data_IF_730822004571
#
_entry.id   IF_730822004571
#
_cell.length_a   1.000
_cell.length_b   1.000
_cell.length_c   1.000
_cell.angle_alpha   90.00
_cell.angle_beta   90.00
_cell.angle_gamma   90.00
#
_symmetry.space_group_name_H-M   'P 1'
#
loop_
_entity.id
_entity.type
_entity.pdbx_description
1 polymer ?
#
# COMPACT_ATOMS: atom_id res chain seq x y z
N UNK A 1 -7.97 -17.66 -19.71
CA UNK A 1 -8.67 -16.72 -18.42
C UNK A 1 -7.77 -15.87 -17.66
N UNK A 2 -7.93 -14.74 -18.00
CA UNK A 2 -7.31 -13.53 -17.58
C UNK A 2 -7.45 -13.31 -15.98
N UNK A 3 -6.73 -13.74 -14.96
CA UNK A 3 -6.70 -13.41 -13.56
C UNK A 3 -5.58 -12.20 -13.33
N UNK A 4 -6.60 -11.64 -12.37
CA UNK A 4 -6.14 -10.32 -11.67
C UNK A 4 -6.56 -10.47 -10.28
N UNK A 5 -5.07 -10.17 -9.44
CA UNK A 5 -5.16 -10.42 -7.91
C UNK A 5 -5.26 -9.07 -7.60
N UNK A 6 -6.04 -8.73 -6.36
CA UNK A 6 -6.67 -7.51 -5.87
C UNK A 6 -5.75 -6.96 -4.43
N UNK A 7 -5.82 -7.98 -3.47
CA UNK A 7 -4.92 -7.65 -2.81
C UNK A 7 -3.29 -8.25 -2.34
N UNK A 8 -2.28 -7.91 -2.89
CA UNK A 8 -1.32 -8.28 -3.05
C UNK A 8 -0.21 -7.33 -2.50
N UNK A 9 0.40 -7.49 -1.51
CA UNK A 9 1.30 -7.06 -1.02
C UNK A 9 2.59 -6.41 -0.54
N UNK A 10 3.11 -5.41 -0.63
CA UNK A 10 4.75 -5.50 -0.52
C UNK A 10 4.42 -4.28 0.51
N UNK A 11 6.29 -4.33 0.93
CA UNK A 11 6.47 -3.34 1.67
C UNK A 11 7.68 -2.62 1.67
N UNK A 12 8.34 -1.23 2.15
CA UNK A 12 9.78 -0.40 2.26
C UNK A 12 10.47 -0.26 2.87
N UNK A 13 11.68 -0.44 2.82
CA UNK A 13 12.38 -0.23 3.86
C UNK A 13 12.03 1.00 4.97
N UNK A 14 11.56 1.85 4.87
CA UNK A 14 11.20 2.87 5.63
C UNK A 14 9.66 2.10 6.72
N UNK A 15 8.89 1.48 6.10
CA UNK A 15 8.27 1.09 6.80
C UNK A 15 7.96 -0.26 7.25
N UNK A 16 9.35 -0.82 7.13
CA UNK A 16 9.74 -1.90 8.12
C UNK A 16 9.69 -1.98 9.46
N UNK A 17 9.70 -1.12 10.17
CA UNK A 17 9.53 -0.77 11.66
C UNK A 17 7.78 -0.72 12.22
N UNK A 18 7.12 -0.38 11.12
CA UNK A 18 5.50 -0.37 11.27
C UNK A 18 4.74 -1.16 10.77
N UNK A 19 5.56 -2.84 10.46
CA UNK A 19 4.82 -4.26 9.61
C UNK A 19 4.64 -5.24 10.88
N UNK A 20 3.57 -4.97 10.97
CA UNK A 20 3.25 -6.05 12.01
C UNK A 20 3.99 -7.72 11.84
N UNK A 21 4.15 -8.55 12.69
CA UNK A 21 4.71 -9.53 12.48
C UNK A 21 3.38 -10.57 12.75
N UNK A 22 3.26 -11.19 11.79
CA UNK A 22 1.96 -12.58 12.00
C UNK A 22 2.33 -14.02 12.56
N UNK A 23 3.80 -14.35 12.47
CA UNK A 23 4.20 -15.21 13.69
C UNK A 23 5.01 -15.16 14.32
N UNK A 24 5.18 -15.95 15.20
CA UNK A 24 6.33 -16.01 16.22
C UNK A 24 7.47 -16.68 16.22
N UNK A 25 7.38 -17.49 14.53
CA UNK A 25 8.50 -18.25 14.19
C UNK A 25 9.54 -16.97 13.33
N UNK A 26 10.76 -17.13 13.94
CA UNK A 26 11.84 -16.30 13.28
C UNK A 26 11.85 -16.52 11.85
N UNK A 27 12.27 -17.73 11.35
CA UNK A 27 12.62 -18.35 9.97
C UNK A 27 11.02 -17.88 9.18
N UNK A 28 9.82 -18.27 9.61
CA UNK A 28 8.56 -17.73 9.11
C UNK A 28 8.36 -16.28 8.27
N UNK A 29 9.15 -15.50 9.47
CA UNK A 29 8.97 -14.31 9.54
C UNK A 29 10.06 -13.59 8.45
N UNK A 30 11.32 -14.07 8.49
CA UNK A 30 12.16 -13.57 7.51
C UNK A 30 11.33 -13.96 6.12
N UNK A 31 10.89 -15.07 5.96
CA UNK A 31 10.60 -15.25 4.75
C UNK A 31 9.63 -14.41 4.24
N UNK A 32 8.43 -14.12 5.23
CA UNK A 32 7.29 -13.02 4.97
C UNK A 32 8.02 -11.77 4.63
N UNK A 33 9.18 -11.37 5.13
CA UNK A 33 9.64 -10.06 4.63
C UNK A 33 10.32 -9.93 3.75
N UNK A 34 11.25 -11.35 3.42
CA UNK A 34 11.61 -11.19 1.94
C UNK A 34 10.72 -11.42 0.56
N UNK A 35 9.16 -12.08 0.81
CA UNK A 35 8.25 -11.81 -0.30
C UNK A 35 8.06 -10.54 -0.16
N UNK A 36 7.97 -9.78 0.92
CA UNK A 36 6.66 -8.46 1.12
C UNK A 36 8.07 -7.62 -0.02
N UNK A 37 9.27 -7.69 0.38
CA UNK A 37 10.62 -6.92 -0.47
C UNK A 37 10.64 -7.06 -2.02
N UNK A 38 9.90 -8.32 -2.59
CA UNK A 38 10.50 -8.74 -3.75
C UNK A 38 9.22 -8.17 -4.98
N UNK A 39 9.87 -7.66 -5.51
CA UNK A 39 9.09 -7.20 -6.83
C UNK A 39 9.59 -7.75 -8.33
N UNK A 40 10.90 -8.61 -8.40
CA UNK A 40 10.98 -9.29 -9.05
C UNK A 40 11.39 -10.68 -9.28
N UNK A 41 11.99 -11.82 -9.01
CA UNK A 41 12.22 -13.14 -9.58
C UNK A 41 11.16 -14.03 -8.65
N UNK A 42 11.01 -14.02 -7.05
CA UNK A 42 10.21 -14.36 -6.65
C UNK A 42 8.65 -14.27 -6.87
N UNK A 43 8.28 -13.43 -7.06
CA UNK A 43 6.85 -12.80 -7.03
C UNK A 43 6.69 -13.12 -9.04
N UNK A 44 7.23 -12.68 -9.51
CA UNK A 44 7.25 -12.99 -11.10
C UNK A 44 7.14 -14.35 -11.23
N UNK A 45 7.74 -15.39 -10.69
CA UNK A 45 7.68 -16.55 -11.21
C UNK A 45 6.57 -17.24 -10.38
N UNK A 46 5.72 -16.89 -9.60
CA UNK A 46 4.85 -17.29 -8.74
C UNK A 46 3.66 -17.00 -9.40
N UNK A 47 3.58 -15.13 -10.02
CA UNK A 47 2.27 -15.19 -10.80
C UNK A 47 2.11 -15.93 -12.32
N UNK A 48 3.38 -16.39 -12.77
CA UNK A 48 3.60 -17.24 -13.78
C UNK A 48 2.76 -18.50 -14.12
N UNK A 49 3.63 -19.21 -12.83
CA UNK A 49 3.19 -20.35 -12.21
C UNK A 49 1.82 -20.94 -11.91
N UNK A 50 1.17 -19.67 -11.67
CA UNK A 50 -0.31 -19.41 -10.86
C UNK A 50 -1.01 -19.04 -12.35
N UNK A 51 -0.73 -18.12 -13.33
CA UNK A 51 -1.52 -18.14 -14.22
C UNK A 51 -2.17 -16.19 -13.89
N UNK A 52 -1.48 -16.08 -12.58
CA UNK A 52 -1.66 -14.37 -12.30
C UNK A 52 -1.08 -13.45 -13.49
N UNK A 53 -1.90 -12.90 -14.41
CA UNK A 53 -1.79 -11.41 -15.36
C UNK A 53 -1.32 -10.39 -14.47
N UNK A 54 -2.11 -9.61 -13.85
CA UNK A 54 -1.79 -8.47 -12.83
C UNK A 54 -1.74 -8.89 -11.57
N UNK A 55 -0.85 -7.85 -10.78
CA UNK A 55 -1.23 -7.58 -9.83
C UNK A 55 -1.28 -6.64 -8.75
N UNK A 56 -2.61 -6.15 -8.56
CA UNK A 56 -2.46 -5.01 -7.82
C UNK A 56 -1.71 -4.48 -6.27
N UNK A 57 -0.57 -3.59 -6.12
CA UNK A 57 0.25 -4.08 -4.81
C UNK A 57 -0.67 -2.96 -3.87
N UNK A 58 -0.48 -3.01 -2.99
CA UNK A 58 -1.01 -2.54 -1.41
C UNK A 58 0.48 -2.53 -0.38
N UNK A 59 0.40 -1.53 0.14
CA UNK A 59 1.30 -1.55 1.48
C UNK A 59 0.81 -2.32 2.69
N UNK A 60 1.23 -3.43 2.92
CA UNK A 60 1.40 -4.30 4.21
C UNK A 60 0.85 -4.24 5.54
N UNK A 61 0.16 -4.70 6.06
CA UNK A 61 -0.31 -3.93 8.00
C UNK A 61 0.15 -3.87 9.04
N UNK A 62 0.28 -2.90 9.72
CA UNK A 62 -0.30 -1.78 9.04
C UNK A 62 0.00 -0.64 8.81
N UNK A 63 0.88 -0.71 8.29
CA UNK A 63 1.75 0.61 7.82
C UNK A 63 1.46 1.87 8.31
N UNK A 64 1.33 3.12 7.90
CA UNK A 64 0.89 4.29 8.20
C UNK A 64 0.17 4.80 9.47
N UNK A 65 -0.78 3.72 9.47
CA UNK A 65 -2.16 3.50 10.26
C UNK A 65 -1.78 3.17 11.88
N UNK A 66 -0.69 2.46 11.75
CA UNK A 66 0.27 2.63 13.15
C UNK A 66 1.08 3.52 13.53
N UNK A 67 1.13 4.64 12.98
CA UNK A 67 1.93 5.73 13.24
C UNK A 67 1.15 7.30 13.87
N UNK A 68 1.38 7.14 14.95
CA UNK A 68 0.93 8.05 15.85
C UNK A 68 1.15 9.60 15.12
N UNK A 69 2.54 9.77 15.15
CA UNK A 69 2.63 11.31 14.18
C UNK A 69 2.05 11.47 13.04
N UNK A 70 1.40 12.46 13.03
CA UNK A 70 0.83 13.04 11.48
C UNK A 70 1.72 13.33 10.29
N UNK A 71 2.79 14.05 10.60
CA UNK A 71 3.34 14.79 9.25
C UNK A 71 4.38 13.19 8.95
N UNK A 72 4.77 12.96 9.73
CA UNK A 72 5.63 11.40 9.63
C UNK A 72 5.15 10.57 8.50
N UNK A 73 3.31 10.14 8.89
CA UNK A 73 2.73 9.69 8.67
C UNK A 73 2.54 9.68 7.17
N UNK A 74 2.16 10.85 7.04
CA UNK A 74 1.56 11.70 5.59
C UNK A 74 3.39 11.37 4.37
N UNK A 75 4.59 11.88 5.01
CA UNK A 75 5.89 11.72 4.46
C UNK A 75 5.73 10.05 3.85
N UNK A 76 5.30 9.18 4.98
CA UNK A 76 5.70 7.72 4.60
C UNK A 76 5.07 7.42 3.70
N UNK A 77 3.74 7.41 3.69
CA UNK A 77 2.63 7.47 3.07
C UNK A 77 3.11 7.85 1.55
N UNK A 78 3.21 8.74 1.42
CA UNK A 78 4.05 9.46 -0.18
C UNK A 78 5.35 9.03 -0.41
N UNK A 79 6.10 8.35 0.24
CA UNK A 79 7.37 7.98 -0.06
C UNK A 79 6.70 6.12 -0.32
N UNK A 80 5.80 6.07 0.38
CA UNK A 80 5.73 4.35 -0.28
C UNK A 80 4.65 4.38 -1.45
N UNK A 81 4.14 5.34 -1.97
CA UNK A 81 3.74 5.48 -3.25
C UNK A 81 4.73 5.98 -4.11
N UNK A 82 5.76 6.87 -3.98
CA UNK A 82 6.37 6.89 -5.12
C UNK A 82 7.53 5.86 -5.27
N UNK A 83 7.98 4.79 -4.50
CA UNK A 83 8.44 3.56 -4.52
C UNK A 83 7.72 2.98 -5.40
N UNK A 84 6.64 2.66 -4.98
CA UNK A 84 5.60 1.25 -5.72
C UNK A 84 5.62 2.12 -7.17
N UNK A 85 5.44 3.73 -7.13
CA UNK A 85 4.96 3.95 -8.61
C UNK A 85 6.49 4.32 -9.20
N UNK A 86 8.11 4.16 -8.93
CA UNK A 86 9.12 3.01 -9.57
C UNK A 86 8.90 1.94 -10.27
N UNK A 87 8.47 1.07 -8.78
CA UNK A 87 8.29 -0.84 -9.21
C UNK A 87 7.55 -0.99 -10.01
N UNK A 88 6.23 -0.32 -10.19
CA UNK A 88 4.97 -0.24 -11.46
C UNK A 88 5.75 -0.16 -12.39
N UNK A 89 6.47 1.30 -12.98
CA UNK A 89 7.29 1.12 -14.26
C UNK A 89 7.67 0.75 -14.72
N UNK A 90 8.59 -0.45 -13.83
CA UNK A 90 9.60 -1.32 -14.24
C UNK A 90 9.04 -2.52 -14.96
N UNK A 91 7.73 -2.50 -14.81
CA UNK A 91 6.51 -3.79 -15.16
C UNK A 91 5.44 -3.58 -14.89
N UNK A 92 4.68 -2.70 -16.11
CA UNK A 92 3.65 -2.28 -16.00
C UNK A 92 2.58 -3.31 -16.84
N UNK A 93 2.82 -4.06 -17.31
CA UNK A 93 2.21 -5.15 -17.97
C UNK A 93 1.79 -6.27 -16.58
N UNK A 94 2.96 -5.96 -15.83
CA UNK A 94 2.28 -7.22 -14.26
C UNK A 94 1.72 -6.38 -13.59
N UNK A 95 2.22 -5.07 -12.80
CA UNK A 95 1.52 -4.22 -11.92
C UNK A 95 1.01 -3.80 -11.62
N UNK A 96 0.19 -3.19 -10.92
CA UNK A 96 -0.33 -1.99 -10.69
C UNK A 96 -0.58 -1.94 -9.12
N UNK A 97 -1.36 -0.36 -8.90
CA UNK A 97 -1.09 0.03 -7.53
C UNK A 97 -2.06 0.57 -6.98
N UNK A 98 -2.61 0.31 -5.77
CA UNK A 98 -3.17 1.03 -4.58
C UNK A 98 -2.33 2.21 -4.26
N UNK A 99 -2.89 3.13 -3.62
CA UNK A 99 -2.64 4.39 -2.74
C UNK A 99 -2.45 4.02 -1.70
N UNK A 100 -1.38 4.26 -0.49
CA UNK A 100 -1.12 3.89 0.54
C UNK A 100 -1.44 5.78 1.21
N UNK A 101 -2.63 5.48 2.26
CA UNK A 101 -2.61 7.29 3.03
C UNK A 101 -2.91 7.20 3.92
N UNK A 102 -2.51 8.14 4.44
CA UNK A 102 -2.54 9.17 5.98
C UNK A 102 -3.26 9.16 6.58
N UNK A 103 -4.62 8.44 6.95
CA UNK A 103 -5.80 8.48 7.03
C UNK A 103 -5.67 9.40 8.46
N UNK A 104 -5.00 9.35 9.40
CA UNK A 104 -4.78 10.98 10.23
C UNK A 104 -5.04 12.09 10.05
N UNK A 105 -4.97 12.22 8.75
CA UNK A 105 -5.50 13.68 8.10
C UNK A 105 -6.05 13.28 6.81
N UNK A 106 -7.58 13.80 6.92
CA UNK A 106 -8.30 13.56 6.07
C UNK A 106 -8.04 14.44 4.77
N UNK A 107 -7.92 15.33 4.57
CA UNK A 107 -7.17 16.25 3.92
C UNK A 107 -6.05 16.24 2.77
N UNK A 108 -5.04 15.98 3.41
CA UNK A 108 -3.57 14.84 3.10
C UNK A 108 -3.49 14.26 2.63
N UNK A 109 -4.75 12.93 3.33
CA UNK A 109 -5.08 11.58 3.12
C UNK A 109 -6.10 11.64 1.30
N UNK A 110 -6.80 12.77 0.94
CA UNK A 110 -7.59 12.97 -0.13
C UNK A 110 -6.74 13.68 -1.04
N UNK A 111 -6.07 14.61 -0.79
CA UNK A 111 -4.58 15.28 -2.02
C UNK A 111 -3.62 14.12 -2.28
N UNK A 112 -3.18 13.06 -1.34
CA UNK A 112 -2.62 11.87 -2.06
C UNK A 112 -3.44 10.98 -2.64
N UNK A 113 -5.04 10.59 -2.49
CA UNK A 113 -5.21 9.91 -3.38
C UNK A 113 -5.27 10.73 -4.61
N UNK A 114 -5.61 11.72 -5.01
CA UNK A 114 -6.12 12.36 -6.30
C UNK A 114 -4.71 12.13 -7.13
N UNK A 115 -3.34 12.81 -6.21
CA UNK A 115 -2.16 12.51 -7.11
C UNK A 115 -1.67 10.95 -7.44
N UNK A 116 -2.02 9.94 -6.75
CA UNK A 116 -2.02 8.69 -6.87
C UNK A 116 -2.35 7.94 -7.81
N UNK A 117 -3.95 8.79 -8.06
CA UNK A 117 -4.52 8.60 -8.79
C UNK A 117 -4.24 8.93 -10.56
N UNK A 118 -3.87 9.98 -10.38
CA UNK A 118 -4.47 11.01 -11.50
C UNK A 118 -2.35 10.81 -11.66
N UNK A 119 -1.40 11.26 -11.35
CA UNK A 119 -0.24 11.52 -11.58
C UNK A 119 0.76 10.14 -11.80
N UNK A 120 0.40 8.83 -10.43
CA UNK A 120 0.81 7.75 -10.49
C UNK A 120 0.41 6.84 -11.81
N UNK A 121 -0.72 7.03 -11.88
CA UNK A 121 -1.80 5.88 -12.44
C UNK A 121 -2.39 4.98 -11.38
N UNK A 122 -2.45 4.74 -10.16
CA UNK A 122 -2.97 4.27 -9.28
C UNK A 122 -4.31 3.82 -9.93
N UNK A 123 -4.69 2.46 -9.22
CA UNK A 123 -6.70 2.16 -9.45
C UNK A 123 -7.48 2.56 -8.04
N UNK A 124 -6.67 2.85 -7.00
CA UNK A 124 -7.39 3.38 -6.03
C UNK A 124 -6.75 3.42 -5.04
N UNK A 125 -7.16 3.20 -4.16
CA UNK A 125 -6.56 3.12 -2.63
C UNK A 125 -6.85 1.13 -1.83
N UNK A 126 -6.16 1.39 -0.47
CA UNK A 126 -5.97 0.36 0.79
C UNK A 126 -5.89 0.88 1.79
N UNK A 127 -6.53 0.53 2.32
CA UNK A 127 -6.60 1.30 4.04
C UNK A 127 -6.84 -0.15 4.66
N UNK A 128 -5.58 -0.09 5.61
CA UNK A 128 -5.43 -0.74 6.66
C UNK A 128 -5.92 -0.76 7.91
N UNK A 129 -7.21 -0.96 8.25
CA UNK A 129 -8.67 -0.78 9.08
C UNK A 129 -8.40 0.36 9.80
N UNK A 130 -8.59 0.96 11.02
CA UNK A 130 -8.26 2.06 11.75
C UNK A 130 -7.28 2.67 11.90
N UNK A 131 -7.39 3.61 12.12
CA UNK A 131 -6.14 5.08 12.73
C UNK A 131 -6.32 5.49 13.94
N UNK A 132 -5.50 5.24 14.50
CA UNK A 132 -5.38 5.68 16.22
C UNK A 132 -7.00 5.36 16.94
N UNK A 133 -6.99 4.71 16.86
CA UNK A 133 -8.52 4.21 17.70
C UNK A 133 -9.87 4.53 16.81
N UNK A 134 -9.86 5.20 15.29
CA UNK A 134 -11.05 5.60 14.63
C UNK A 134 -11.07 5.08 13.42
N UNK A 135 -12.42 4.76 13.02
CA UNK A 135 -12.45 3.81 11.70
C UNK A 135 -13.51 5.08 10.38
N UNK A 136 -12.69 4.66 9.07
CA UNK A 136 -12.62 5.67 8.51
C UNK A 136 -15.04 5.82 8.26
N UNK A 137 -15.10 7.02 8.04
CA UNK A 137 -16.43 7.40 8.14
C UNK A 137 -17.25 7.85 9.30
N UNK A 138 -16.31 7.28 10.56
CA UNK A 138 -16.63 8.55 11.56
C UNK A 138 -16.43 10.19 11.39
N UNK A 139 -17.67 11.04 12.30
CA UNK A 139 -17.34 12.47 11.51
C UNK A 139 -16.29 12.97 11.73
N UNK A 140 -15.79 12.88 12.13
CA UNK A 140 -13.90 13.83 11.88
C UNK A 140 -13.41 13.88 10.82
N UNK A 141 -13.78 12.57 10.03
CA UNK A 141 -13.15 12.37 8.75
C UNK A 141 -13.69 13.06 7.75
N UNK A 142 -14.40 13.72 8.06
CA UNK A 142 -15.54 14.00 6.81
C UNK A 142 -15.39 15.76 6.16
N UNK A 143 -14.29 15.10 5.05
CA UNK A 143 -13.95 16.03 3.88
C UNK A 143 -14.95 16.53 3.54
N UNK A 144 -15.66 18.55 3.67
CA UNK A 144 -15.99 18.83 3.15
C UNK A 144 -15.73 18.85 1.15
N UNK A 145 -15.30 17.71 0.91
CA UNK A 145 -15.59 17.39 -0.71
C UNK A 145 -16.60 18.04 -1.50
N UNK A 146 -16.45 19.36 -1.86
CA UNK A 146 -17.75 19.83 -2.80
C UNK A 146 -17.13 19.38 -4.29
N UNK A 147 -17.58 18.46 -4.88
CA UNK A 147 -17.82 18.01 -6.12
C UNK A 147 -18.04 18.99 -6.98
N UNK A 148 -17.22 20.07 -7.57
CA UNK A 148 -17.46 21.06 -8.78
C UNK A 148 -17.81 19.85 -9.81
#
# INVERSE_FOLDING_TARGET
>A
MRKIALEEHFTTPELGKYVARPTQSDALFADVERRLADFDQLRLEMMDRTGIELMVLSVTTPGVQGVSDTQEAIRLARDANDFLAREVQKRPDRYAGFAHLAMQDAEAAATELERAVGQLGFRGALINGQTNGHYPGNTRLALSCRCN
#
